data_IF_125608121541
#
_entry.id   IF_125608121541
#
_cell.length_a   1.000
_cell.length_b   1.000
_cell.length_c   1.000
_cell.angle_alpha   90.00
_cell.angle_beta   90.00
_cell.angle_gamma   90.00
#
_symmetry.space_group_name_H-M   'P 1'
#
loop_
_entity.id
_entity.type
_entity.pdbx_description
1 polymer ?
#
# COMPACT_ATOMS: atom_id res chain seq x y z
N UNK A 1 -39.26 -36.21 -23.20
CA UNK A 1 -38.97 -35.56 -21.97
C UNK A 1 -38.28 -36.33 -20.90
N UNK A 2 -37.09 -35.73 -20.89
CA UNK A 2 -36.50 -37.29 -20.42
C UNK A 2 -36.59 -37.41 -18.66
N UNK A 3 -36.49 -38.02 -17.98
CA UNK A 3 -36.61 -37.96 -16.39
C UNK A 3 -35.95 -37.04 -15.55
N UNK A 4 -34.82 -36.59 -16.30
CA UNK A 4 -33.65 -35.51 -15.96
C UNK A 4 -34.57 -34.45 -16.30
N UNK A 5 -34.96 -34.32 -16.94
CA UNK A 5 -35.56 -32.99 -17.74
C UNK A 5 -36.93 -32.43 -16.09
N UNK A 6 -37.46 -33.75 -15.55
CA UNK A 6 -38.53 -33.33 -14.99
C UNK A 6 -38.32 -32.87 -13.45
N UNK A 7 -36.65 -33.85 -13.04
CA UNK A 7 -36.52 -33.71 -12.14
C UNK A 7 -35.71 -32.08 -11.89
N UNK A 8 -34.97 -31.91 -13.24
CA UNK A 8 -34.74 -30.40 -13.00
C UNK A 8 -35.98 -29.23 -12.46
N UNK A 9 -37.20 -29.15 -13.03
CA UNK A 9 -38.55 -29.15 -13.49
C UNK A 9 -38.92 -28.80 -11.96
N UNK A 10 -38.59 -29.91 -10.90
CA UNK A 10 -39.06 -29.86 -10.25
C UNK A 10 -38.33 -29.28 -8.88
N UNK A 11 -37.04 -29.33 -9.22
CA UNK A 11 -35.87 -28.37 -8.45
C UNK A 11 -35.81 -27.07 -8.54
N UNK A 12 -36.57 -26.55 -9.37
CA UNK A 12 -36.55 -25.25 -10.25
C UNK A 12 -37.74 -24.65 -9.48
N UNK A 13 -39.39 -25.80 -9.39
CA UNK A 13 -40.16 -25.35 -8.60
C UNK A 13 -40.25 -25.05 -6.77
N UNK A 14 -39.45 -25.67 -6.60
CA UNK A 14 -39.48 -25.91 -5.12
C UNK A 14 -38.70 -25.05 -4.44
N UNK A 15 -37.78 -24.19 -5.71
CA UNK A 15 -37.00 -23.02 -4.83
C UNK A 15 -37.66 -21.87 -4.82
N UNK A 16 -38.72 -21.61 -6.07
CA UNK A 16 -39.00 -20.77 -6.41
C UNK A 16 -40.22 -20.83 -5.72
N UNK A 17 -41.17 -21.35 -4.67
CA UNK A 17 -41.87 -21.51 -4.03
C UNK A 17 -41.22 -21.44 -2.44
N UNK A 18 -39.99 -21.24 -2.41
CA UNK A 18 -39.32 -21.51 -0.81
C UNK A 18 -38.79 -19.56 -0.44
N UNK A 19 -38.27 -19.56 -2.32
CA UNK A 19 -38.02 -18.03 -2.47
C UNK A 19 -38.66 -16.76 -2.18
N UNK A 20 -40.81 -17.24 -2.26
CA UNK A 20 -41.57 -16.57 -2.63
C UNK A 20 -42.04 -16.67 -0.34
N UNK A 21 -41.75 -17.83 0.76
CA UNK A 21 -41.74 -17.71 1.51
C UNK A 21 -40.99 -17.43 3.02
N UNK A 22 -39.30 -17.61 2.50
CA UNK A 22 -38.67 -16.80 2.92
C UNK A 22 -37.44 -15.88 2.20
N UNK A 23 -37.45 -14.84 1.76
CA UNK A 23 -36.55 -14.35 0.70
C UNK A 23 -35.25 -14.17 1.33
N UNK A 24 -35.39 -13.73 2.55
CA UNK A 24 -33.82 -13.76 3.43
C UNK A 24 -32.89 -14.92 3.34
N UNK A 25 -34.07 -16.14 3.30
CA UNK A 25 -33.08 -17.80 4.10
C UNK A 25 -32.52 -17.99 2.40
N UNK A 26 -33.19 -17.58 1.27
CA UNK A 26 -33.12 -17.81 -0.24
C UNK A 26 -31.75 -16.97 -0.31
N UNK A 27 -31.80 -16.07 -0.27
CA UNK A 27 -30.77 -14.90 -0.25
C UNK A 27 -29.80 -15.39 0.24
N UNK A 28 -30.14 -15.45 1.71
CA UNK A 28 -28.54 -16.07 2.59
C UNK A 28 -27.73 -17.61 1.95
N UNK A 29 -29.01 -18.83 1.05
CA UNK A 29 -28.39 -19.78 0.77
C UNK A 29 -27.46 -19.38 -0.95
N UNK A 30 -28.13 -18.23 -1.34
CA UNK A 30 -27.34 -17.93 -3.08
C UNK A 30 -25.64 -17.33 -2.34
N UNK A 31 -25.87 -16.52 -1.69
CA UNK A 31 -24.59 -15.75 -0.80
C UNK A 31 -23.80 -16.57 -0.32
N UNK A 32 -24.25 -17.79 0.19
CA UNK A 32 -23.47 -18.76 0.56
C UNK A 32 -23.29 -19.97 -0.04
N UNK A 33 -23.94 -20.35 -1.55
CA UNK A 33 -23.47 -20.95 -2.15
C UNK A 33 -22.59 -20.25 -3.68
N UNK A 34 -22.95 -18.79 -3.44
CA UNK A 34 -21.75 -18.40 -4.69
C UNK A 34 -21.09 -17.78 -3.61
N UNK A 35 -20.25 -17.81 -2.61
CA UNK A 35 -19.35 -17.90 -1.86
C UNK A 35 -18.58 -18.83 -1.69
N UNK A 36 -18.97 -20.07 -1.64
CA UNK A 36 -18.27 -21.37 -1.67
C UNK A 36 -18.02 -21.68 -3.45
N UNK A 37 -18.70 -21.11 -3.79
CA UNK A 37 -18.25 -21.35 -5.85
C UNK A 37 -16.77 -20.63 -6.30
N UNK A 38 -16.95 -19.13 -5.39
CA UNK A 38 -15.66 -18.63 -5.56
C UNK A 38 -14.41 -18.96 -4.72
N UNK A 39 -15.27 -19.44 -3.56
CA UNK A 39 -13.94 -20.12 -2.65
C UNK A 39 -12.94 -21.17 -3.35
N UNK A 40 -13.98 -22.16 -4.11
CA UNK A 40 -13.81 -23.31 -4.33
C UNK A 40 -12.93 -23.03 -5.84
N UNK A 41 -13.17 -21.60 -6.66
CA UNK A 41 -12.35 -21.56 -8.20
C UNK A 41 -10.55 -20.69 -7.64
N UNK A 42 -10.65 -19.90 -6.25
CA UNK A 42 -9.54 -19.66 -6.09
C UNK A 42 -8.34 -20.99 -5.50
N UNK A 43 -7.84 -21.50 -6.36
CA UNK A 43 -6.40 -22.22 -5.93
C UNK A 43 -5.34 -21.32 -5.12
N UNK A 44 -5.53 -21.67 -3.75
CA UNK A 44 -4.99 -20.75 -2.62
C UNK A 44 -3.59 -21.46 -2.87
N UNK A 45 -2.26 -20.75 -2.63
CA UNK A 45 -1.03 -21.22 -2.93
C UNK A 45 -0.96 -21.91 -1.27
N UNK A 46 -0.23 -23.54 -1.38
CA UNK A 46 -0.06 -23.81 -0.35
C UNK A 46 1.38 -24.61 -0.51
N UNK A 47 1.91 -24.82 0.83
CA UNK A 47 3.09 -25.48 1.23
C UNK A 47 4.59 -24.48 1.06
N UNK A 48 5.65 -25.38 0.79
CA UNK A 48 6.74 -24.06 1.11
C UNK A 48 6.63 -22.49 0.17
N UNK A 49 6.30 -23.02 -0.74
CA UNK A 49 5.98 -21.59 -2.05
C UNK A 49 5.29 -20.55 -1.25
N UNK A 50 3.80 -20.61 -0.14
CA UNK A 50 3.73 -19.81 0.52
C UNK A 50 4.05 -19.20 1.56
N UNK A 51 5.01 -20.56 2.08
CA UNK A 51 5.78 -19.78 3.31
C UNK A 51 6.87 -18.72 2.89
N UNK A 52 7.52 -18.88 2.02
CA UNK A 52 8.47 -18.02 1.11
C UNK A 52 8.00 -16.79 0.73
N UNK A 53 6.85 -16.87 0.32
CA UNK A 53 5.62 -15.22 -0.33
C UNK A 53 5.60 -14.75 1.03
N UNK A 54 5.22 -15.29 1.82
CA UNK A 54 4.93 -15.00 3.38
C UNK A 54 6.01 -14.16 4.18
N UNK A 55 7.47 -15.20 4.11
CA UNK A 55 8.68 -14.88 4.95
C UNK A 55 9.34 -13.43 4.39
N UNK A 56 9.07 -13.50 2.67
CA UNK A 56 9.77 -12.43 1.67
C UNK A 56 8.15 -10.81 2.25
N UNK A 57 7.21 -11.37 2.03
CA UNK A 57 6.07 -9.83 2.59
C UNK A 57 6.47 -9.44 3.88
N UNK A 58 6.87 -10.15 5.11
CA UNK A 58 7.08 -9.75 6.09
C UNK A 58 8.55 -9.07 6.36
N UNK A 59 9.83 -10.00 5.86
CA UNK A 59 10.86 -8.94 5.03
C UNK A 59 10.79 -7.63 4.81
N UNK A 60 10.54 -7.56 3.98
CA UNK A 60 9.96 -6.32 2.65
C UNK A 60 9.20 -5.69 3.87
N UNK A 61 8.29 -5.79 4.88
CA UNK A 61 7.60 -5.38 5.61
C UNK A 61 8.44 -4.14 7.24
N UNK A 62 9.04 -5.39 7.14
CA UNK A 62 10.17 -5.01 8.73
C UNK A 62 10.99 -4.13 8.00
N UNK A 63 11.78 -4.47 6.80
CA UNK A 63 12.42 -3.44 6.25
C UNK A 63 11.89 -2.17 6.54
N UNK A 64 11.02 -1.78 5.95
CA UNK A 64 10.22 -0.82 5.54
C UNK A 64 9.73 0.30 6.90
N UNK A 65 9.63 -0.83 7.77
CA UNK A 65 9.22 -0.06 9.22
C UNK A 65 10.32 0.06 9.99
N UNK A 66 11.00 -0.68 10.14
CA UNK A 66 12.61 -0.52 10.28
C UNK A 66 13.26 1.04 10.60
N UNK A 67 12.95 1.41 9.51
CA UNK A 67 13.81 2.74 8.73
C UNK A 67 12.86 3.88 9.77
N UNK A 68 12.18 3.84 10.12
CA UNK A 68 11.39 5.42 10.66
C UNK A 68 12.21 5.30 11.64
N UNK A 69 12.16 4.50 13.17
CA UNK A 69 12.74 4.19 14.00
C UNK A 69 14.31 4.66 14.28
N UNK A 70 14.82 3.68 13.33
CA UNK A 70 16.42 3.35 13.27
C UNK A 70 17.24 4.89 12.63
N UNK A 71 16.12 5.55 12.29
CA UNK A 71 16.89 6.52 11.87
C UNK A 71 16.59 8.03 12.79
N UNK A 72 15.35 8.06 13.89
CA UNK A 72 14.88 8.89 14.12
C UNK A 72 16.16 8.76 15.47
N UNK A 73 16.65 7.33 15.76
CA UNK A 73 17.72 7.17 16.85
C UNK A 73 18.96 7.89 16.36
N UNK A 74 19.44 7.62 15.20
CA UNK A 74 20.80 7.75 15.14
C UNK A 74 20.98 9.38 13.98
N UNK A 75 19.70 10.56 14.06
CA UNK A 75 19.81 11.63 13.50
C UNK A 75 20.87 12.16 13.89
N UNK A 76 20.93 12.50 14.95
CA UNK A 76 22.01 13.19 15.59
C UNK A 76 23.26 12.82 14.80
N UNK A 77 24.12 11.81 14.75
CA UNK A 77 25.01 11.26 14.29
C UNK A 77 25.00 11.37 12.94
N UNK A 78 23.97 11.56 11.75
CA UNK A 78 23.84 11.65 10.80
C UNK A 78 24.16 13.15 10.28
N UNK A 79 23.50 14.06 10.86
CA UNK A 79 23.58 15.57 11.33
C UNK A 79 24.85 16.53 11.62
N UNK A 80 25.80 15.01 12.39
CA UNK A 80 27.49 15.75 12.74
C UNK A 80 27.96 15.55 11.53
N UNK A 81 27.85 14.20 10.83
CA UNK A 81 29.06 14.08 9.57
C UNK A 81 28.39 14.90 8.68
N UNK A 82 26.83 15.21 8.30
CA UNK A 82 26.96 15.99 7.01
C UNK A 82 26.42 17.29 7.54
N UNK A 83 26.63 17.82 8.21
CA UNK A 83 26.05 19.58 8.95
C UNK A 83 25.16 19.73 8.86
N UNK A 84 24.53 21.26 8.96
CA UNK A 84 23.02 21.86 8.90
C UNK A 84 21.81 20.84 10.36
N UNK A 85 22.24 20.84 10.76
CA UNK A 85 20.86 20.70 12.00
C UNK A 85 19.95 20.97 12.06
N UNK A 86 19.48 22.23 11.07
CA UNK A 86 18.16 22.75 11.15
C UNK A 86 17.52 22.32 10.38
N UNK A 87 18.10 21.25 9.05
CA UNK A 87 17.54 20.22 8.49
C UNK A 87 17.32 18.87 8.51
N UNK A 88 17.11 18.52 10.05
CA UNK A 88 17.46 17.36 10.69
C UNK A 88 16.24 16.85 10.82
N UNK A 89 15.30 17.57 11.13
CA UNK A 89 13.54 17.13 11.09
C UNK A 89 13.05 17.28 9.56
N UNK A 90 13.65 17.40 8.78
CA UNK A 90 13.43 17.21 7.40
C UNK A 90 13.63 15.73 6.81
N UNK A 91 14.57 14.87 7.18
CA UNK A 91 15.28 13.74 7.16
C UNK A 91 14.46 12.72 7.34
N UNK A 92 13.78 12.65 8.40
CA UNK A 92 12.34 12.08 8.45
C UNK A 92 11.26 12.25 8.34
N UNK A 93 10.95 13.27 7.86
CA UNK A 93 9.45 14.13 7.40
C UNK A 93 9.19 13.53 5.91
N UNK A 94 10.52 14.13 5.36
CA UNK A 94 10.50 13.12 3.87
C UNK A 94 10.07 11.77 3.12
N UNK A 95 10.66 11.13 4.09
CA UNK A 95 10.55 10.04 4.41
C UNK A 95 8.74 9.36 4.08
N UNK A 96 8.38 9.90 5.62
CA UNK A 96 6.75 10.10 5.81
C UNK A 96 5.99 10.78 4.90
N UNK A 97 6.29 11.74 4.34
CA UNK A 97 5.97 12.34 3.22
C UNK A 97 5.49 11.80 1.93
N UNK A 98 6.77 10.39 1.09
CA UNK A 98 7.43 10.25 0.49
C UNK A 98 5.98 8.54 0.41
N UNK A 99 6.14 8.28 1.81
CA UNK A 99 5.26 7.21 2.44
C UNK A 99 3.94 7.48 2.03
N UNK A 100 3.45 8.30 2.96
CA UNK A 100 2.04 8.36 3.22
C UNK A 100 1.31 8.75 1.92
N UNK A 101 2.03 9.47 1.11
CA UNK A 101 1.42 10.29 -0.03
C UNK A 101 0.77 9.37 -0.99
N UNK A 102 1.67 8.07 -1.25
CA UNK A 102 1.69 7.14 -2.17
C UNK A 102 1.26 5.93 -1.90
N UNK A 103 0.91 6.03 -0.94
CA UNK A 103 0.25 4.13 -0.52
C UNK A 103 -0.84 3.59 -1.35
N UNK A 104 -2.30 4.47 -1.27
CA UNK A 104 -3.02 3.76 -2.49
C UNK A 104 -2.66 4.14 -3.68
N UNK A 105 -1.98 4.80 -4.16
CA UNK A 105 -1.59 4.71 -5.60
C UNK A 105 -0.96 3.43 -6.23
N UNK A 106 -0.26 2.84 -5.38
CA UNK A 106 0.74 1.81 -5.51
C UNK A 106 -0.41 0.37 -5.15
N UNK A 107 -1.38 0.49 -4.48
CA UNK A 107 -2.45 -0.42 -4.46
C UNK A 107 -3.10 -0.65 -5.83
N UNK A 108 -3.85 0.58 -6.28
CA UNK A 108 -4.33 0.76 -7.76
C UNK A 108 -3.49 0.98 -9.03
N UNK A 109 -2.25 0.91 -8.16
CA UNK A 109 -1.52 0.54 -9.58
C UNK A 109 -1.14 -1.03 -9.46
N UNK A 110 -0.99 -1.86 -8.30
CA UNK A 110 -0.95 -3.05 -8.19
C UNK A 110 -2.26 -4.39 -8.60
N UNK A 111 -3.56 -3.43 -8.79
CA UNK A 111 -5.05 -4.08 -9.78
C UNK A 111 -4.52 -4.23 -10.96
N UNK A 112 -3.86 -3.27 -11.59
CA UNK A 112 -3.87 -2.85 -12.93
C UNK A 112 -2.65 -3.25 -13.69
N UNK A 113 -1.68 -3.64 -13.23
CA UNK A 113 -0.34 -3.93 -13.77
C UNK A 113 0.14 -5.50 -13.17
N UNK A 114 -1.07 -5.60 -11.94
CA UNK A 114 -0.57 -6.88 -11.61
C UNK A 114 0.35 -7.42 -10.42
N UNK A 115 0.15 -7.70 -9.04
CA UNK A 115 0.55 -7.97 -7.83
C UNK A 115 2.09 -7.54 -7.79
N UNK A 116 2.96 -9.26 -8.35
CA UNK A 116 3.48 -9.74 -8.16
C UNK A 116 5.15 -8.31 -9.09
N UNK A 117 5.08 -8.15 -10.64
CA UNK A 117 4.93 -6.87 -11.34
C UNK A 117 4.95 -5.72 -10.15
N UNK A 118 4.58 -5.02 -9.52
CA UNK A 118 4.18 -3.98 -9.42
C UNK A 118 5.06 -3.86 -7.54
N UNK A 119 5.34 -5.04 -6.86
CA UNK A 119 6.01 -5.57 -5.64
C UNK A 119 7.36 -5.88 -6.07
N UNK A 120 8.07 -6.25 -7.41
CA UNK A 120 9.24 -6.58 -7.73
C UNK A 120 9.47 -4.88 -7.64
N UNK A 121 8.84 -3.58 -8.78
CA UNK A 121 9.47 -2.33 -8.42
C UNK A 121 9.59 -1.88 -7.06
N UNK A 122 8.65 -1.73 -6.37
CA UNK A 122 8.50 -0.98 -4.63
C UNK A 122 9.99 -1.50 -4.39
N UNK A 123 10.04 -2.71 -4.34
CA UNK A 123 11.26 -3.36 -3.83
C UNK A 123 12.17 -3.07 -3.92
N UNK A 124 12.47 -2.76 -5.90
CA UNK A 124 13.55 -2.20 -6.12
C UNK A 124 14.13 -0.52 -5.97
N UNK A 125 12.85 -0.12 -5.73
CA UNK A 125 12.59 1.41 -5.44
C UNK A 125 13.53 1.86 -4.05
N UNK A 126 12.52 1.27 -3.29
CA UNK A 126 13.14 1.37 -1.64
C UNK A 126 14.72 0.75 -1.41
N UNK A 127 14.92 -0.67 -2.41
CA UNK A 127 16.25 -0.91 -1.90
C UNK A 127 17.48 0.41 -2.97
N UNK A 128 17.33 0.61 -4.18
CA UNK A 128 18.33 1.15 -4.96
C UNK A 128 18.18 2.79 -4.34
N UNK A 129 17.15 3.59 -3.69
CA UNK A 129 17.00 4.99 -2.80
C UNK A 129 17.85 4.55 -1.26
N UNK A 130 17.23 3.42 -1.04
CA UNK A 130 18.13 2.97 -0.06
C UNK A 130 19.71 2.84 0.04
N UNK A 131 20.48 2.15 -1.20
CA UNK A 131 21.42 2.94 -1.22
C UNK A 131 21.95 4.08 -1.52
N UNK A 132 21.21 4.44 -2.23
CA UNK A 132 21.23 6.12 -2.82
C UNK A 132 21.20 6.80 -1.14
N UNK A 133 20.64 6.67 -0.50
CA UNK A 133 20.95 7.36 1.28
C UNK A 133 21.96 7.00 2.24
N UNK A 134 22.57 5.76 1.78
CA UNK A 134 23.72 5.21 2.33
C UNK A 134 25.24 6.02 1.50
N UNK A 135 24.99 6.42 -0.16
CA UNK A 135 25.73 7.27 -0.48
C UNK A 135 25.85 8.24 -0.49
N UNK A 136 25.35 9.24 0.40
CA UNK A 136 24.81 10.86 0.67
C UNK A 136 25.95 11.47 1.00
N UNK A 137 26.16 12.58 0.40
CA UNK A 137 27.19 13.38 0.37
C UNK A 137 26.65 14.69 1.40
N UNK A 138 25.59 14.91 1.24
CA UNK A 138 24.71 16.70 1.82
C UNK A 138 23.05 16.04 2.14
N UNK A 139 23.21 16.81 3.33
CA UNK A 139 21.63 16.67 4.17
C UNK A 139 20.62 16.68 3.04
N UNK A 140 20.88 17.43 2.14
CA UNK A 140 19.85 18.22 0.74
C UNK A 140 19.30 16.54 -0.08
N UNK A 141 20.55 16.34 -0.39
CA UNK A 141 20.67 14.69 -0.76
C UNK A 141 20.19 13.53 -0.81
N UNK A 142 20.28 13.80 0.75
CA UNK A 142 19.65 12.45 1.89
C UNK A 142 18.21 13.05 1.91
N UNK A 143 17.54 14.29 2.12
CA UNK A 143 16.08 14.42 2.06
C UNK A 143 15.65 13.60 1.02
N UNK A 144 16.36 14.50 -0.43
CA UNK A 144 15.63 14.05 -1.73
C UNK A 144 15.70 12.39 -1.92
N UNK A 145 16.69 11.28 -1.46
CA UNK A 145 16.60 10.11 -1.18
C UNK A 145 15.48 9.26 -0.90
N UNK A 146 15.27 10.06 0.61
CA UNK A 146 14.06 9.94 1.52
C UNK A 146 13.45 9.37 1.06
N UNK A 147 12.92 11.10 0.48
CA UNK A 147 11.68 10.78 -0.03
C UNK A 147 11.24 9.75 -1.51
N UNK A 148 11.99 9.99 -1.96
CA UNK A 148 12.23 8.37 -3.10
C UNK A 148 12.22 7.36 -2.13
N UNK A 149 12.76 6.76 -1.67
CA UNK A 149 12.65 5.57 -0.55
C UNK A 149 11.65 5.67 0.17
N UNK A 150 11.04 6.33 1.07
CA UNK A 150 9.47 6.07 1.36
C UNK A 150 8.09 6.18 0.29
N UNK A 151 8.64 6.34 -0.85
CA UNK A 151 7.44 5.93 -2.01
C UNK A 151 7.56 4.22 -2.29
N UNK A 152 9.39 4.06 -2.29
CA UNK A 152 9.28 2.68 -2.11
C UNK A 152 8.55 1.81 -1.16
N UNK A 153 8.87 2.15 0.09
CA UNK A 153 8.01 1.70 1.27
C UNK A 153 6.26 1.73 1.76
N UNK A 154 5.93 2.82 1.07
CA UNK A 154 4.43 3.15 0.85
C UNK A 154 4.15 2.16 -0.07
N UNK A 155 5.01 1.61 -1.43
CA UNK A 155 4.68 0.45 -2.02
C UNK A 155 4.71 -0.76 -1.36
N UNK A 156 5.68 -1.30 -0.48
CA UNK A 156 5.95 -2.20 0.23
C UNK A 156 4.70 -2.33 1.33
N UNK A 157 4.67 -1.59 2.06
CA UNK A 157 3.18 -1.74 3.14
C UNK A 157 2.17 -2.14 2.34
N UNK A 158 1.15 -1.32 1.28
CA UNK A 158 0.58 -1.21 0.74
C UNK A 158 -0.17 -2.63 0.11
N UNK A 159 0.94 -3.20 -0.86
CA UNK A 159 1.04 -4.50 -1.61
C UNK A 159 1.06 -5.42 -0.64
N UNK A 160 1.86 -5.43 0.56
CA UNK A 160 2.23 -6.37 1.50
C UNK A 160 0.88 -6.99 2.11
N UNK A 161 0.30 -5.73 2.98
CA UNK A 161 -1.20 -6.21 3.18
C UNK A 161 -2.55 -6.81 2.07
N UNK A 162 -2.18 -5.92 0.83
CA UNK A 162 -3.11 -6.49 0.03
C UNK A 162 -2.88 -8.23 -0.32
N UNK A 163 -1.39 -8.15 -1.08
CA UNK A 163 -1.01 -9.65 -1.29
C UNK A 163 -1.54 -10.37 -0.07
N UNK A 164 -1.70 -10.40 1.30
CA UNK A 164 -1.63 -11.39 2.49
C UNK A 164 -2.68 -11.56 2.31
N UNK A 165 -3.87 -10.60 2.00
CA UNK A 165 -5.16 -11.24 2.03
C UNK A 165 -5.58 -11.77 0.81
N UNK A 166 -5.11 -11.81 0.02
CA UNK A 166 -5.50 -12.81 -1.86
C UNK A 166 -4.73 -14.02 -1.27
N UNK A 167 -3.26 -14.03 -0.39
CA UNK A 167 -2.78 -15.21 -0.30
C UNK A 167 -3.55 -16.60 0.35
N UNK A 168 -4.21 -15.84 1.87
CA UNK A 168 -4.43 -16.59 2.60
C UNK A 168 -6.14 -16.87 2.36
N UNK A 169 -6.68 -18.43 2.89
CA UNK A 169 -8.04 -17.80 3.12
C UNK A 169 -8.89 -17.37 4.27
N UNK A 170 -10.14 -16.94 4.15
CA UNK A 170 -10.77 -15.91 5.46
C UNK A 170 -10.81 -16.71 6.69
N UNK A 171 -10.74 -17.82 6.75
CA UNK A 171 -10.42 -18.42 7.95
C UNK A 171 -9.00 -18.48 8.19
N UNK A 172 -8.22 -17.99 7.88
CA UNK A 172 -6.37 -18.14 8.55
C UNK A 172 -6.08 -16.85 8.60
N UNK A 173 -6.90 -15.78 8.30
CA UNK A 173 -6.56 -14.05 8.37
C UNK A 173 -5.93 -14.08 9.55
N UNK A 174 -6.52 -14.05 10.41
CA UNK A 174 -6.39 -13.93 12.11
C UNK A 174 -4.99 -14.66 12.06
N UNK A 175 -4.75 -15.24 11.73
CA UNK A 175 -2.95 -16.01 11.98
C UNK A 175 -2.36 -15.43 11.14
N UNK A 176 -2.28 -15.75 10.26
CA UNK A 176 -1.02 -14.52 9.23
C UNK A 176 -1.34 -13.08 9.57
N UNK A 177 -2.42 -12.17 9.45
CA UNK A 177 -1.82 -11.25 10.08
C UNK A 177 -1.69 -10.96 11.57
N UNK A 178 -1.50 -11.90 12.23
CA UNK A 178 -0.82 -11.94 13.82
C UNK A 178 0.52 -12.23 13.33
N UNK A 179 0.95 -12.77 12.94
CA UNK A 179 2.40 -13.57 12.35
C UNK A 179 2.97 -11.89 11.81
N UNK A 180 1.99 -11.12 10.79
CA UNK A 180 2.63 -9.56 10.40
C UNK A 180 2.97 -8.78 10.81
N UNK A 181 1.99 -8.27 12.04
CA UNK A 181 1.88 -7.57 12.90
C UNK A 181 2.98 -8.06 14.13
N UNK A 182 3.23 -9.04 14.42
CA UNK A 182 4.74 -9.52 15.00
C UNK A 182 5.96 -9.27 14.74
N UNK A 183 5.83 -9.30 13.43
CA UNK A 183 6.98 -8.25 12.92
C UNK A 183 7.29 -6.90 12.66
N UNK A 184 5.63 -6.64 12.16
CA UNK A 184 6.17 -4.99 12.72
C UNK A 184 6.17 -4.63 13.44
N UNK A 185 5.93 -4.85 14.42
CA UNK A 185 5.44 -4.48 16.25
C UNK A 185 7.24 -4.62 16.92
N UNK A 186 8.01 -5.75 15.98
CA UNK A 186 9.23 -6.03 16.03
C UNK A 186 10.41 -4.83 15.46
N UNK A 187 10.01 -4.79 14.19
CA UNK A 187 10.59 -3.87 13.21
C UNK A 187 10.39 -2.54 14.28
N UNK A 188 9.43 -2.02 15.08
CA UNK A 188 9.44 -0.60 15.54
C UNK A 188 10.47 -0.88 16.83
N UNK A 189 10.85 -2.28 17.51
CA UNK A 189 11.02 -2.28 19.10
C UNK A 189 12.88 -2.34 18.44
N UNK A 190 13.42 -3.21 17.14
CA UNK A 190 14.42 -3.19 16.87
C UNK A 190 15.49 -2.03 15.95
N UNK A 191 14.51 -0.74 16.00
CA UNK A 191 14.64 0.19 15.12
C UNK A 191 15.75 1.11 15.86
N UNK A 192 15.58 1.40 16.88
CA UNK A 192 16.81 2.44 18.56
C UNK A 192 17.97 1.31 18.23
N UNK A 193 17.20 0.33 18.58
CA UNK A 193 18.63 -0.81 19.10
C UNK A 193 19.17 -0.81 18.17
N UNK A 194 19.05 -1.34 17.31
CA UNK A 194 20.40 -0.58 15.68
C UNK A 194 20.78 0.15 15.31
N UNK A 195 20.26 0.90 15.46
CA UNK A 195 20.28 2.44 15.28
C UNK A 195 21.48 3.10 16.70
N UNK A 196 21.24 2.90 17.96
CA UNK A 196 22.00 3.23 18.69
C UNK A 196 23.30 2.23 18.41
N UNK A 197 23.56 0.79 18.18
CA UNK A 197 24.54 0.22 17.95
C UNK A 197 25.67 0.41 16.92
N UNK A 198 24.37 0.51 15.78
CA UNK A 198 25.23 0.86 14.36
C UNK A 198 26.04 2.78 14.27
N UNK A 199 24.96 3.53 15.05
CA UNK A 199 25.47 5.04 15.54
C UNK A 199 27.00 4.80 16.78
N UNK A 200 27.09 4.19 17.15
CA UNK A 200 28.27 3.67 18.02
C UNK A 200 29.38 3.20 17.54
N UNK A 201 29.24 2.01 16.92
CA UNK A 201 30.26 1.18 16.71
C UNK A 201 30.27 1.08 14.85
N UNK A 202 29.95 2.40 14.33
CA UNK A 202 29.97 2.16 13.01
C UNK A 202 29.62 3.44 11.83
N UNK A 203 29.53 3.64 10.80
CA UNK A 203 28.74 4.52 10.29
C UNK A 203 27.29 5.17 10.17
N UNK A 204 26.78 6.01 10.45
CA UNK A 204 25.23 5.85 9.99
C UNK A 204 25.05 5.26 8.51
N UNK A 205 25.53 5.32 7.80
CA UNK A 205 25.66 5.10 6.41
C UNK A 205 24.82 3.44 6.05
N UNK A 206 25.89 2.79 7.30
CA UNK A 206 25.40 1.39 7.53
C UNK A 206 23.71 1.09 7.65
N UNK A 207 22.95 2.07 8.45
CA UNK A 207 21.67 1.73 8.65
C UNK A 207 20.32 2.26 7.47
N UNK A 208 21.10 2.43 6.27
CA UNK A 208 20.56 2.65 4.96
C UNK A 208 21.34 1.09 4.26
N UNK A 209 22.48 1.06 4.12
CA UNK A 209 23.39 -0.33 3.93
C UNK A 209 22.59 -1.30 4.03
N UNK A 210 22.06 -1.94 5.14
CA UNK A 210 21.42 -3.17 6.06
C UNK A 210 19.75 -3.09 5.24
N UNK A 211 19.41 -2.31 4.31
CA UNK A 211 18.21 -2.66 3.65
C UNK A 211 18.69 -3.24 2.23
N UNK A 212 20.15 -2.99 1.81
CA UNK A 212 20.23 -3.59 0.35
C UNK A 212 20.52 -5.01 0.42
N UNK A 213 20.90 -5.87 0.88
CA UNK A 213 21.12 -7.08 1.06
C UNK A 213 19.64 -7.82 1.71
N UNK A 214 19.38 -7.83 2.78
CA UNK A 214 17.97 -7.69 2.94
C UNK A 214 16.47 -7.76 2.21
N UNK A 215 16.81 -6.64 1.29
CA UNK A 215 16.09 -6.12 0.40
C UNK A 215 16.14 -7.06 -0.70
N UNK A 216 17.09 -7.19 -1.52
CA UNK A 216 17.82 -8.59 -2.13
C UNK A 216 17.15 -9.63 -2.17
N UNK A 217 17.76 -9.84 -0.80
CA UNK A 217 17.04 -11.53 -0.53
C UNK A 217 15.36 -11.20 -0.97
N UNK A 218 14.57 -10.14 0.05
CA UNK A 218 13.43 -10.34 -0.40
C UNK A 218 12.77 -10.59 -1.93
N UNK A 219 13.99 -10.02 -2.66
CA UNK A 219 13.42 -9.36 -4.09
C UNK A 219 13.64 -10.64 -4.79
N UNK A 220 14.68 -11.59 -4.82
CA UNK A 220 15.02 -12.44 -4.76
C UNK A 220 14.05 -13.58 -5.02
N UNK A 221 13.45 -13.80 -3.59
CA UNK A 221 12.29 -14.90 -3.32
C UNK A 221 11.18 -14.32 -4.55
N UNK A 222 10.74 -12.87 -4.10
CA UNK A 222 9.50 -12.65 -4.67
C UNK A 222 9.55 -12.95 -6.43
N UNK A 223 11.05 -13.10 -6.66
CA UNK A 223 10.91 -13.40 -8.45
C UNK A 223 10.86 -14.68 -8.34
N UNK A 224 11.42 -15.65 -8.09
CA UNK A 224 11.89 -17.21 -7.74
C UNK A 224 10.09 -17.43 -7.40
N UNK A 225 9.75 -17.45 -6.37
CA UNK A 225 8.43 -17.78 -5.67
C UNK A 225 7.27 -17.36 -6.15
N UNK A 226 7.05 -15.76 -6.16
CA UNK A 226 5.46 -15.49 -6.63
C UNK A 226 5.45 -15.75 -8.27
N UNK A 227 4.12 -16.32 -8.80
CA UNK A 227 3.88 -16.58 -10.05
C UNK A 227 3.59 -15.71 -10.47
N UNK A 228 3.59 -15.69 -12.23
CA UNK A 228 3.35 -14.28 -13.08
C UNK A 228 1.89 -13.92 -13.10
N UNK A 229 1.01 -14.30 -12.35
CA UNK A 229 -0.50 -14.62 -12.58
C UNK A 229 -0.94 -14.74 -11.46
N UNK A 230 -0.44 -14.02 -10.49
CA UNK A 230 -0.82 -13.88 -8.86
C UNK A 230 -1.92 -12.79 -9.01
N UNK A 231 -2.91 -13.05 -8.48
CA UNK A 231 -3.86 -13.60 -7.99
C UNK A 231 -4.79 -14.82 -8.59
N UNK A 232 -5.04 -14.91 -10.17
CA UNK A 232 -5.44 -15.69 -10.81
C UNK A 232 -4.71 -16.71 -11.39
N UNK A 233 -3.48 -17.38 -10.52
CA UNK A 233 -2.62 -18.23 -11.12
C UNK A 233 -3.62 -19.45 -11.48
N UNK A 234 -3.52 -19.98 -13.14
CA UNK A 234 -4.36 -21.33 -13.09
C UNK A 234 -5.73 -20.97 -14.23
N UNK A 235 -5.85 -19.82 -14.10
CA UNK A 235 -7.26 -19.49 -14.63
C UNK A 235 -6.58 -19.37 -16.49
N UNK A 236 -7.26 -19.88 -17.23
CA UNK A 236 -6.65 -19.90 -18.82
C UNK A 236 -6.40 -18.19 -19.39
N UNK A 237 -5.40 -17.43 -19.80
CA UNK A 237 -4.86 -16.24 -20.30
C UNK A 237 -6.75 -15.73 -20.69
N UNK A 238 -7.07 -16.08 -21.31
CA UNK A 238 -8.71 -15.76 -21.80
C UNK A 238 -9.92 -15.82 -20.50
N UNK A 239 -9.99 -16.10 -19.84
CA UNK A 239 -11.15 -16.04 -18.73
C UNK A 239 -10.56 -15.11 -17.44
N UNK A 240 -9.41 -14.70 -17.41
CA UNK A 240 -8.52 -13.42 -16.74
C UNK A 240 -9.51 -12.31 -16.92
N UNK A 241 -10.58 -11.65 -15.86
CA UNK A 241 -11.29 -10.79 -15.55
C UNK A 241 -10.84 -9.60 -16.64
N UNK A 242 -9.53 -9.17 -16.31
CA UNK A 242 -8.79 -8.09 -16.97
C UNK A 242 -7.19 -8.53 -18.02
N UNK A 243 -7.84 -9.70 -19.28
CA UNK A 243 -6.04 -10.02 -19.89
C UNK A 243 -5.56 -8.76 -20.81
N UNK A 244 -4.74 -8.23 -20.45
CA UNK A 244 -3.60 -7.33 -20.92
C UNK A 244 -3.94 -7.07 -22.21
N UNK A 245 -4.33 -8.01 -23.21
CA UNK A 245 -4.10 -8.24 -24.64
C UNK A 245 -5.23 -7.46 -25.24
N UNK A 246 -6.84 -7.19 -24.60
CA UNK A 246 -7.33 -6.24 -25.11
C UNK A 246 -7.76 -5.01 -24.82
N UNK A 247 -7.44 -4.38 -23.86
CA UNK A 247 -7.57 -3.21 -23.11
C UNK A 247 -6.42 -2.23 -23.29
N UNK A 248 -6.49 -1.12 -24.30
CA UNK A 248 -5.72 0.07 -24.82
C UNK A 248 -5.15 0.63 -22.82
N UNK A 249 -3.80 0.42 -23.18
CA UNK A 249 -3.11 1.73 -22.03
C UNK A 249 -3.48 2.58 -21.28
N UNK A 250 -4.27 3.56 -22.52
CA UNK A 250 -4.93 4.70 -22.47
C UNK A 250 -6.59 4.58 -21.70
N UNK A 251 -6.71 3.87 -21.69
CA UNK A 251 -8.21 3.28 -20.99
C UNK A 251 -7.81 3.08 -19.63
N UNK A 252 -7.04 2.10 -19.00
CA UNK A 252 -6.34 1.95 -17.90
C UNK A 252 -6.02 2.72 -17.22
N UNK A 253 -5.02 3.60 -17.67
CA UNK A 253 -4.91 5.15 -17.30
C UNK A 253 -5.98 5.72 -17.16
N UNK A 254 -6.75 6.18 -17.81
CA UNK A 254 -7.96 6.87 -17.76
C UNK A 254 -9.14 6.61 -16.64
N UNK A 255 -8.61 5.48 -16.15
CA UNK A 255 -9.09 4.63 -14.87
C UNK A 255 -8.78 5.20 -13.30
N UNK A 256 -6.97 5.88 -13.56
CA UNK A 256 -6.35 6.21 -12.33
C UNK A 256 -6.50 7.43 -12.26
N UNK A 257 -7.22 8.02 -11.23
CA UNK A 257 -7.61 9.43 -10.53
C UNK A 257 -5.95 9.82 -10.29
N UNK A 258 -5.51 10.40 -11.54
CA UNK A 258 -3.96 10.30 -11.18
C UNK A 258 -4.06 12.32 -10.98
N UNK A 259 -4.77 12.83 -11.24
CA UNK A 259 -4.74 14.45 -10.57
C UNK A 259 -5.76 14.25 -9.53
N UNK A 260 -6.42 13.39 -8.70
CA UNK A 260 -6.94 13.68 -7.48
C UNK A 260 -6.00 13.10 -6.70
N UNK A 261 -4.51 12.01 -6.92
CA UNK A 261 -3.77 11.94 -6.08
C UNK A 261 -2.40 12.81 -6.46
N UNK A 262 -2.12 13.29 -7.41
CA UNK A 262 -1.65 14.45 -7.24
C UNK A 262 -1.53 15.79 -6.32
N UNK A 263 -3.12 15.80 -6.52
CA UNK A 263 -3.44 16.93 -5.74
C UNK A 263 -3.63 15.96 -4.12
N UNK A 264 -3.68 15.22 -3.59
CA UNK A 264 -4.08 14.34 -2.34
C UNK A 264 -2.26 15.11 -2.00
N UNK A 265 -1.26 14.30 -2.73
CA UNK A 265 -0.10 14.29 -2.49
C UNK A 265 0.64 16.23 -2.07
N UNK A 266 0.39 16.96 -2.92
CA UNK A 266 0.79 19.03 -2.97
C UNK A 266 -0.08 18.83 -1.95
N UNK A 267 -1.27 18.84 -1.84
CA UNK A 267 -2.17 18.92 -0.37
C UNK A 267 -1.52 18.63 1.17
N UNK A 268 -0.86 17.48 1.35
CA UNK A 268 -0.34 16.54 2.35
C UNK A 268 1.05 17.38 2.32
N UNK A 269 2.13 17.24 1.65
CA UNK A 269 2.88 18.15 0.98
C UNK A 269 3.34 19.51 1.50
N UNK A 270 2.68 20.32 1.28
CA UNK A 270 2.49 21.69 1.70
C UNK A 270 1.73 21.87 3.43
N UNK A 271 1.04 21.68 3.72
CA UNK A 271 0.58 21.22 5.06
C UNK A 271 1.66 20.92 5.84
N UNK A 272 2.58 19.83 5.62
CA UNK A 272 3.89 18.83 6.48
C UNK A 272 4.94 20.69 6.35
N UNK A 273 5.22 20.38 5.05
CA UNK A 273 5.85 21.75 4.25
C UNK A 273 5.60 22.92 5.46
N UNK A 274 4.49 23.61 5.34
CA UNK A 274 4.27 24.66 6.62
C UNK A 274 4.25 24.59 8.00
N UNK A 275 3.85 23.58 8.82
CA UNK A 275 3.86 23.01 9.85
C UNK A 275 5.47 22.68 10.74
N UNK A 276 6.17 22.51 9.52
CA UNK A 276 7.44 21.86 9.87
C UNK A 276 8.73 22.76 9.65
N UNK A 277 8.32 24.00 9.13
CA UNK A 277 9.14 25.18 9.30
C UNK A 277 8.52 26.31 9.72
N UNK A 278 7.18 26.24 10.38
CA UNK A 278 6.38 27.14 11.53
C UNK A 278 7.23 26.95 13.17
N UNK A 279 7.19 28.42 13.33
CA UNK A 279 8.54 28.80 14.23
C UNK A 279 9.35 27.66 14.37
N UNK A 280 10.53 27.11 13.49
CA UNK A 280 11.58 26.82 13.17
C UNK A 280 12.44 27.69 12.55
N UNK A 281 12.65 27.97 11.43
CA UNK A 281 12.56 29.29 10.53
C UNK A 281 11.98 30.65 9.98
N UNK A 282 10.79 30.22 10.21
CA UNK A 282 9.68 31.54 10.29
C UNK A 282 8.99 31.37 11.07
N UNK A 283 8.26 32.61 11.90
CA UNK A 283 6.84 33.16 12.69
C UNK A 283 6.27 32.54 11.96
N UNK A 284 4.94 32.22 12.75
CA UNK A 284 3.57 31.64 12.19
C UNK A 284 2.95 32.80 11.33
N UNK A 285 3.16 34.33 11.68
CA UNK A 285 2.65 35.11 10.79
C UNK A 285 3.53 35.80 9.26
N UNK A 286 4.35 34.87 9.05
CA UNK A 286 5.34 34.91 7.90
C UNK A 286 4.09 34.73 7.12
N UNK A 287 4.36 35.78 5.96
CA UNK A 287 3.83 35.63 4.62
C UNK A 287 3.74 33.53 3.48
N UNK A 288 4.98 33.25 4.02
CA UNK A 288 5.43 32.07 3.52
C UNK A 288 4.51 30.63 4.21
N UNK A 289 4.66 30.55 5.75
CA UNK A 289 3.87 30.12 6.27
C UNK A 289 2.49 30.25 5.86
N UNK A 290 1.77 31.57 5.86
CA UNK A 290 0.67 31.45 5.58
C UNK A 290 0.37 31.07 4.18
N UNK A 291 1.02 31.13 3.13
CA UNK A 291 0.92 30.96 1.55
C UNK A 291 1.05 29.39 1.55
N UNK A 292 1.63 28.55 2.42
CA UNK A 292 1.50 27.47 2.03
C UNK A 292 0.36 26.57 3.19
N UNK A 293 0.19 26.98 3.83
CA UNK A 293 -1.39 26.67 4.21
C UNK A 293 -2.51 27.00 3.68
N UNK A 294 -2.63 28.12 2.96
CA UNK A 294 -3.73 28.47 2.13
C UNK A 294 -3.62 27.70 0.85
N UNK A 295 -2.53 27.31 0.10
CA UNK A 295 -2.56 26.70 -1.42
C UNK A 295 -2.96 25.23 -0.83
N UNK A 296 -2.55 24.68 0.59
CA UNK A 296 -2.82 23.58 1.00
C UNK A 296 -4.15 23.52 1.47
N UNK A 297 -4.71 23.99 2.33
CA UNK A 297 -6.25 24.18 2.36
C UNK A 297 -6.99 24.22 1.05
N UNK A 298 -6.63 25.11 0.03
CA UNK A 298 -7.35 25.11 -1.43
C UNK A 298 -7.13 23.69 -1.96
N UNK A 299 -5.74 23.02 -2.17
CA UNK A 299 -5.80 21.77 -2.69
C UNK A 299 -6.77 20.83 -1.41
N UNK A 300 -7.04 20.82 -0.48
CA UNK A 300 -7.88 19.63 0.02
C UNK A 300 -9.27 19.98 -0.07
N UNK A 301 -9.73 21.29 -0.53
CA UNK A 301 -11.00 21.74 -1.23
C UNK A 301 -11.30 21.24 -2.47
N UNK A 302 -10.28 21.57 -3.29
CA UNK A 302 -9.99 21.04 -4.35
C UNK A 302 -9.58 19.66 -4.56
N UNK A 303 -9.56 18.89 -3.83
CA UNK A 303 -9.29 17.25 -4.13
C UNK A 303 -10.51 16.88 -3.36
N UNK A 304 -11.81 17.05 -2.48
CA UNK A 304 -12.77 17.02 -2.21
C UNK A 304 -13.89 16.95 -3.12
N UNK A 305 -14.21 18.16 -3.88
CA UNK A 305 -14.66 18.61 -4.88
C UNK A 305 -14.55 17.75 -6.07
N UNK A 306 -13.28 17.55 -6.30
CA UNK A 306 -12.86 16.66 -7.24
C UNK A 306 -13.13 15.00 -7.67
N UNK A 307 -13.13 14.77 -5.81
CA UNK A 307 -13.51 12.86 -5.92
C UNK A 307 -14.75 12.98 -5.96
N UNK A 308 -15.85 14.28 -5.31
CA UNK A 308 -17.34 14.41 -5.07
C UNK A 308 -17.39 13.97 -6.57
N UNK A 309 -17.29 15.17 -7.67
CA UNK A 309 -17.32 15.05 -8.89
C UNK A 309 -17.44 13.75 -9.61
N UNK A 310 -16.09 13.51 -9.22
CA UNK A 310 -15.70 11.60 -9.94
C UNK A 310 -16.73 10.77 -9.11
N UNK A 311 -17.18 11.04 -8.28
CA UNK A 311 -18.13 9.89 -7.55
C UNK A 311 -19.56 9.87 -8.33
N UNK A 312 -19.93 11.31 -8.83
CA UNK A 312 -20.99 11.56 -9.76
C UNK A 312 -21.00 11.05 -10.85
N UNK A 313 -20.29 10.99 -11.53
CA UNK A 313 -20.02 10.49 -12.57
C UNK A 313 -19.31 8.97 -12.79
N UNK A 314 -19.94 8.07 -12.40
CA UNK A 314 -19.31 6.87 -12.35
C UNK A 314 -19.17 5.98 -13.42
N UNK A 315 -18.85 6.31 -14.79
CA UNK A 315 -18.68 6.20 -16.18
C UNK A 315 -17.44 5.86 -16.02
N UNK A 316 -16.39 6.44 -15.93
CA UNK A 316 -14.56 6.45 -16.66
C UNK A 316 -14.11 6.03 -15.18
N UNK A 317 -13.88 6.67 -14.11
CA UNK A 317 -12.43 6.69 -13.19
C UNK A 317 -13.32 6.10 -12.21
N UNK A 318 -12.71 5.26 -11.27
CA UNK A 318 -12.60 4.29 -10.18
C UNK A 318 -11.88 5.54 -9.03
N UNK A 319 -12.71 6.24 -8.02
CA UNK A 319 -12.29 7.03 -7.64
C UNK A 319 -11.39 6.96 -6.46
N UNK A 320 -10.16 7.42 -5.70
CA UNK A 320 -8.73 7.37 -4.87
C UNK A 320 -9.28 6.82 -3.38
N UNK A 321 -10.27 8.01 -3.05
CA UNK A 321 -11.43 7.72 -1.86
C UNK A 321 -13.02 7.21 -2.43
N UNK A 322 -13.30 6.44 -2.61
CA UNK A 322 -15.00 5.87 -2.64
C UNK A 322 -15.50 7.04 -1.86
N UNK A 323 -16.32 8.08 -2.12
CA UNK A 323 -17.51 8.77 -1.34
C UNK A 323 -18.31 7.79 0.28
N UNK A 324 -18.66 7.20 -0.54
CA UNK A 324 -19.47 6.02 0.24
C UNK A 324 -18.99 6.04 1.58
N UNK A 325 -17.61 6.07 2.04
CA UNK A 325 -17.40 6.52 3.10
C UNK A 325 -17.17 7.17 3.71
N UNK A 326 -17.73 8.77 3.46
CA UNK A 326 -18.07 9.79 3.76
C UNK A 326 -19.20 10.04 4.52
N UNK A 327 -20.00 9.11 3.66
CA UNK A 327 -21.78 9.05 3.85
C UNK A 327 -22.20 7.70 4.89
N UNK A 328 -21.55 6.89 5.01
CA UNK A 328 -21.71 6.00 6.29
C UNK A 328 -21.37 6.39 7.62
N UNK A 329 -22.07 6.81 8.43
CA UNK A 329 -21.35 7.60 9.58
C UNK A 329 -20.80 6.35 10.36
N UNK A 330 -21.25 5.21 10.35
CA UNK A 330 -20.46 3.95 10.93
C UNK A 330 -18.71 3.37 10.88
N UNK A 331 -18.51 4.00 8.97
CA UNK A 331 -16.89 3.60 8.69
C UNK A 331 -16.29 5.15 9.01
N UNK A 332 -17.44 6.34 8.82
CA UNK A 332 -16.77 7.41 9.01
C UNK A 332 -16.03 6.96 10.48
N UNK A 333 -16.48 6.41 11.89
CA UNK A 333 -16.44 6.64 13.42
C UNK A 333 -15.75 5.33 13.18
N UNK A 334 -15.15 4.51 12.55
CA UNK A 334 -13.88 3.35 12.29
C UNK A 334 -12.75 3.97 11.89
N UNK A 335 -12.88 4.94 11.45
CA UNK A 335 -11.93 6.06 10.64
C UNK A 335 -11.19 6.85 11.41
N UNK A 336 -11.86 7.29 12.80
CA UNK A 336 -12.25 8.74 13.31
C UNK A 336 -10.84 7.92 14.57
#
# INVERSE_FOLDING_TARGET
MSQKDQEQKQDAASITNEAVQKPQAVEQAILGATSKEYEDQQHYLQGVRLYLIMVSLCLCLFLTNLEIPIVTTSLIGITDDLGDFNKASWVISSYLLGYVGVLIIFSKLSDVFGRKSILILVVLIFVLFSAACGAAQTIEQLIVFRAFQGIGGAGNYSLSAVILVELVPSNKYAKYTTIVSLFYSLSLLLGPIFGGIITQNATWRWIFLLNVPAGAVALGIIVFAMPNGFPFHGIPKERRPNSISKLSSKWLLARFDLFGAVLLLAATLLLVAALEEADVHYPWKSAFVITLLTISGLSWIGFLLWERRMTQNTKVCEPVFPWRFVESRILLGMIL
#
